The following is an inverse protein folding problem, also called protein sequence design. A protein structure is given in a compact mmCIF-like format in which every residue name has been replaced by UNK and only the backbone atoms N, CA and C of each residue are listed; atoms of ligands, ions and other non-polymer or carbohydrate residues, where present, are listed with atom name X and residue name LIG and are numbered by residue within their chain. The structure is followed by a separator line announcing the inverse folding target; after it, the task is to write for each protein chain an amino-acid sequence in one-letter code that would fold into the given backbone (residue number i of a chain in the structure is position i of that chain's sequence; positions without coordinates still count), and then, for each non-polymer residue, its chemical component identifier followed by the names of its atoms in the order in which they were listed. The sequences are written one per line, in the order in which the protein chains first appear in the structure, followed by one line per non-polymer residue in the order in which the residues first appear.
data_IF_409595822970
#
_entry.id   IF_409595822970
#
_cell.length_a   1.000
_cell.length_b   1.000
_cell.length_c   1.000
_cell.angle_alpha   90.00
_cell.angle_beta   90.00
_cell.angle_gamma   90.00
#
_symmetry.space_group_name_H-M   'P 1'
#
loop_
_entity.id
_entity.type
_entity.pdbx_description
1 polymer ?
#
# COMPACT_ATOMS: atom_id res chain seq x y z
N UNK A 1 16.45 24.03 -19.30
CA UNK A 1 16.53 23.24 -17.80
C UNK A 1 17.02 21.77 -18.52
N UNK A 2 18.66 21.10 -18.12
CA UNK A 2 18.47 20.13 -18.83
C UNK A 2 18.09 18.64 -17.60
N UNK A 3 17.48 17.75 -17.91
CA UNK A 3 17.43 16.57 -16.86
C UNK A 3 17.88 16.96 -15.66
N UNK A 4 19.53 16.24 -16.04
CA UNK A 4 20.30 16.83 -14.51
C UNK A 4 19.97 18.11 -13.63
N UNK A 5 19.36 19.22 -14.09
CA UNK A 5 19.18 20.58 -13.93
C UNK A 5 17.90 19.84 -12.84
N UNK A 6 17.35 19.65 -13.26
CA UNK A 6 15.90 19.39 -13.14
C UNK A 6 15.81 18.47 -11.73
N UNK A 7 16.53 17.21 -11.65
CA UNK A 7 16.75 16.32 -10.78
C UNK A 7 17.37 17.13 -9.46
N UNK A 8 18.55 18.04 -9.77
CA UNK A 8 19.31 18.37 -8.75
C UNK A 8 18.53 19.44 -7.95
N UNK A 9 17.67 20.03 -8.86
CA UNK A 9 16.75 21.30 -8.34
C UNK A 9 15.89 20.56 -6.90
N UNK A 10 14.94 19.60 -7.95
CA UNK A 10 14.66 18.34 -7.31
C UNK A 10 15.06 18.16 -5.97
N UNK A 11 16.25 17.39 -5.68
CA UNK A 11 16.95 17.37 -4.67
C UNK A 11 17.07 18.63 -3.88
N UNK A 12 17.05 19.63 -3.73
CA UNK A 12 17.65 20.77 -3.38
C UNK A 12 15.93 20.67 -2.69
N UNK A 13 15.19 21.23 -3.25
CA UNK A 13 13.81 21.27 -2.46
C UNK A 13 13.26 20.19 -1.61
N UNK A 14 13.25 19.13 -2.34
CA UNK A 14 13.65 17.66 -1.12
C UNK A 14 14.18 17.66 -0.01
N UNK A 15 15.48 18.39 0.24
CA UNK A 15 16.63 18.65 1.15
C UNK A 15 15.90 19.98 2.22
N UNK A 16 15.10 20.66 1.78
CA UNK A 16 13.88 21.94 2.17
C UNK A 16 12.98 21.39 3.26
N UNK A 17 12.17 20.47 2.19
CA UNK A 17 11.36 19.71 3.00
C UNK A 17 11.54 18.84 3.98
N UNK A 18 12.67 18.32 4.02
CA UNK A 18 13.19 17.54 4.71
C UNK A 18 13.82 17.95 6.31
N UNK A 19 14.17 19.52 6.06
CA UNK A 19 14.33 20.32 7.45
C UNK A 19 13.51 20.62 7.96
N UNK A 20 11.95 20.51 7.56
CA UNK A 20 10.83 20.95 8.33
C UNK A 20 9.99 19.36 9.06
N UNK A 21 10.65 18.46 9.19
CA UNK A 21 10.54 17.24 9.60
C UNK A 21 10.83 17.37 10.70
N UNK A 22 9.56 16.74 11.94
CA UNK A 22 9.94 16.34 13.37
C UNK A 22 11.18 15.24 13.64
N UNK A 23 11.83 15.06 14.82
CA UNK A 23 12.77 14.70 14.78
C UNK A 23 12.23 12.97 14.90
N UNK A 24 11.00 12.66 15.32
CA UNK A 24 10.10 11.33 15.05
C UNK A 24 9.87 11.19 13.95
N UNK A 25 9.76 11.93 12.93
CA UNK A 25 9.77 11.60 11.22
C UNK A 25 10.70 11.83 10.47
N UNK A 26 11.59 12.45 11.13
CA UNK A 26 12.80 12.39 9.89
C UNK A 26 13.11 11.28 9.02
N UNK A 27 13.87 10.38 9.75
CA UNK A 27 13.98 9.04 9.15
C UNK A 27 13.47 8.33 8.21
N UNK A 28 12.19 8.21 8.43
CA UNK A 28 11.30 7.88 7.14
C UNK A 28 10.88 8.68 6.20
N UNK A 29 10.67 10.37 6.72
CA UNK A 29 11.07 10.95 5.83
C UNK A 29 11.89 11.01 4.63
N UNK A 30 13.09 10.61 5.40
CA UNK A 30 14.32 10.75 4.31
C UNK A 30 14.18 9.59 3.53
N UNK A 31 13.73 8.25 4.07
CA UNK A 31 13.69 7.20 3.41
C UNK A 31 12.50 7.67 2.13
N UNK A 32 11.50 8.28 2.14
CA UNK A 32 10.46 7.97 1.61
C UNK A 32 10.74 8.98 0.20
N UNK A 33 11.67 10.18 0.77
CA UNK A 33 12.18 10.99 -0.48
C UNK A 33 13.18 10.21 -1.33
N UNK A 34 14.23 9.81 -0.82
CA UNK A 34 15.23 8.78 -1.17
C UNK A 34 14.65 8.08 -2.43
N UNK A 35 13.20 7.42 -2.08
CA UNK A 35 12.64 6.60 -2.83
C UNK A 35 11.76 7.28 -3.87
N UNK A 36 11.37 8.17 -3.53
CA UNK A 36 10.76 9.60 -4.37
C UNK A 36 11.69 9.51 -5.33
N UNK A 37 13.07 10.29 -4.74
CA UNK A 37 14.16 11.08 -5.94
C UNK A 37 14.22 9.65 -7.02
N UNK A 38 14.37 8.60 -6.89
CA UNK A 38 14.71 7.14 -7.49
C UNK A 38 13.50 7.00 -8.54
N UNK A 39 12.40 7.71 -8.06
CA UNK A 39 11.19 6.99 -9.35
C UNK A 39 11.34 8.13 -10.14
N UNK A 40 11.38 9.74 -9.84
CA UNK A 40 11.75 10.80 -10.54
C UNK A 40 12.77 10.83 -11.98
N UNK A 41 13.92 10.29 -10.92
CA UNK A 41 14.75 9.69 -11.88
C UNK A 41 14.66 8.90 -13.13
N UNK A 42 13.85 8.09 -12.78
CA UNK A 42 13.92 6.67 -13.94
C UNK A 42 12.66 7.48 -14.39
N UNK A 43 11.49 8.30 -14.01
CA UNK A 43 10.48 9.23 -14.99
C UNK A 43 11.16 10.49 -15.92
N UNK A 44 12.42 10.90 -15.70
CA UNK A 44 13.10 11.51 -16.15
C UNK A 44 13.99 10.72 -17.74
N UNK A 45 14.35 9.65 -17.49
CA UNK A 45 14.97 8.91 -18.04
C UNK A 45 14.12 7.92 -18.89
N UNK A 46 12.77 8.00 -18.61
CA UNK A 46 11.90 7.40 -19.38
C UNK A 46 11.70 8.40 -20.85
N UNK A 47 12.18 7.68 -22.32
CA UNK A 47 12.24 8.29 -23.24
C UNK A 47 11.67 7.76 -24.25
N UNK A 48 10.03 7.47 -24.93
CA UNK A 48 9.71 6.76 -25.74
C UNK A 48 8.94 5.62 -25.26
N UNK A 49 7.99 4.84 -26.20
CA UNK A 49 7.38 3.80 -25.93
C UNK A 49 8.36 2.67 -25.26
N UNK A 50 7.75 2.19 -24.25
CA UNK A 50 9.07 1.38 -23.21
C UNK A 50 8.74 -0.18 -23.90
N UNK A 51 8.15 -0.41 -24.57
CA UNK A 51 7.83 -1.48 -25.07
C UNK A 51 7.86 -1.85 -26.82
N UNK A 52 8.67 -2.17 -27.26
CA UNK A 52 8.77 -2.59 -28.59
C UNK A 52 7.71 -3.72 -29.09
N UNK A 53 6.80 -3.15 -29.68
CA UNK A 53 5.66 -3.92 -30.24
C UNK A 53 6.14 -5.20 -30.79
N UNK A 54 6.68 -4.98 -31.77
CA UNK A 54 6.81 -6.47 -32.47
C UNK A 54 8.15 -7.12 -31.67
N UNK A 55 8.26 -7.08 -30.16
CA UNK A 55 8.71 -7.86 -29.47
C UNK A 55 7.76 -8.81 -28.69
N UNK A 56 6.70 -8.34 -29.11
CA UNK A 56 5.87 -9.04 -28.06
C UNK A 56 5.04 -10.44 -28.33
N UNK A 57 5.46 -10.98 -27.71
CA UNK A 57 5.13 -12.60 -27.79
C UNK A 57 4.20 -13.59 -27.15
N UNK A 58 3.29 -14.09 -27.64
CA UNK A 58 2.18 -14.92 -27.13
C UNK A 58 3.28 -15.92 -25.57
N UNK A 59 2.53 -15.71 -24.36
CA UNK A 59 2.71 -16.29 -23.67
C UNK A 59 3.53 -17.90 -23.47
N UNK A 60 4.65 -18.95 -23.25
CA UNK A 60 4.77 -19.56 -23.19
C UNK A 60 3.16 -20.88 -22.79
N UNK A 61 3.29 -22.27 -23.63
CA UNK A 61 2.63 -23.38 -23.04
C UNK A 61 2.77 -23.51 -21.69
N UNK A 62 1.40 -23.34 -20.72
CA UNK A 62 1.80 -23.51 -19.40
C UNK A 62 2.20 -22.68 -18.33
N UNK A 63 2.30 -21.25 -19.02
CA UNK A 63 2.45 -20.32 -18.49
C UNK A 63 1.53 -19.77 -17.21
N UNK A 64 0.14 -20.03 -17.82
CA UNK A 64 -1.30 -19.97 -17.19
C UNK A 64 -1.89 -21.20 -16.65
N UNK A 65 -2.29 -21.44 -15.93
CA UNK A 65 -2.67 -23.12 -15.59
C UNK A 65 -4.21 -23.02 -15.36
N UNK A 66 -5.02 -23.60 -15.72
CA UNK A 66 -6.33 -24.11 -15.45
C UNK A 66 -6.52 -24.33 -14.14
N UNK A 67 -7.64 -23.38 -13.24
CA UNK A 67 -8.17 -23.15 -11.96
C UNK A 67 -8.33 -25.16 -11.54
N UNK A 68 -9.14 -25.33 -12.88
CA UNK A 68 -9.99 -26.90 -12.87
C UNK A 68 -9.29 -28.04 -12.83
N UNK A 69 -7.75 -27.50 -13.14
CA UNK A 69 -6.52 -28.58 -12.74
C UNK A 69 -5.81 -28.50 -11.56
N UNK A 70 -6.11 -28.04 -10.77
CA UNK A 70 -5.43 -27.89 -9.32
C UNK A 70 -5.92 -29.27 -8.60
N UNK A 71 -5.46 -29.53 -7.64
CA UNK A 71 -5.85 -30.62 -6.55
C UNK A 71 -6.15 -30.08 -5.59
N UNK A 72 -7.27 -30.75 -5.31
CA UNK A 72 -8.14 -30.21 -3.77
C UNK A 72 -6.55 -30.89 -2.80
N UNK A 73 -5.96 -30.01 -2.09
CA UNK A 73 -5.32 -30.22 -0.77
C UNK A 73 -6.52 -31.42 -0.02
N UNK A 74 -5.42 -32.18 1.05
CA UNK A 74 -6.04 -32.67 2.25
C UNK A 74 -6.63 -31.73 3.49
N UNK A 75 -7.35 -32.08 4.33
CA UNK A 75 -7.71 -31.56 5.31
C UNK A 75 -5.91 -30.95 6.22
N UNK A 76 -5.35 -31.70 6.63
CA UNK A 76 -4.19 -31.61 7.03
C UNK A 76 -2.92 -30.72 6.28
N UNK A 77 -3.11 -30.94 4.82
CA UNK A 77 -1.89 -30.24 4.13
C UNK A 77 -2.61 -28.58 4.28
N UNK A 78 -4.38 -28.68 4.35
CA UNK A 78 -4.63 -26.97 4.31
C UNK A 78 -3.97 -26.61 5.65
N UNK A 79 -4.34 -26.85 6.97
CA UNK A 79 -3.60 -26.37 7.87
C UNK A 79 -2.41 -26.15 8.23
N UNK A 80 -1.51 -27.27 7.22
CA UNK A 80 0.10 -26.55 7.37
C UNK A 80 -0.12 -25.24 6.02
N UNK A 81 -0.53 -25.54 5.19
CA UNK A 81 -0.26 -24.27 3.84
C UNK A 81 -0.56 -23.12 5.07
N UNK A 82 -1.89 -22.95 5.29
CA UNK A 82 -2.17 -21.83 6.04
C UNK A 82 -1.62 -21.12 7.14
N UNK A 83 -0.75 -22.31 8.07
CA UNK A 83 0.39 -21.41 8.84
C UNK A 83 1.46 -20.64 8.37
N UNK A 84 1.45 -20.71 7.30
CA UNK A 84 2.38 -20.26 6.39
C UNK A 84 2.12 -18.82 4.93
N UNK A 85 0.71 -18.77 5.49
CA UNK A 85 -0.11 -17.65 4.65
C UNK A 85 -0.31 -16.77 5.70
N UNK A 86 0.10 -15.56 5.24
CA UNK A 86 -0.42 -14.01 5.72
C UNK A 86 -1.72 -13.35 4.57
N UNK A 87 -3.12 -13.20 4.82
CA UNK A 87 -3.51 -12.57 4.22
C UNK A 87 -3.46 -10.83 4.22
N UNK A 88 -3.00 -9.99 2.43
CA UNK A 88 -2.93 -8.75 2.61
C UNK A 88 -3.77 -8.18 1.87
N UNK A 89 -4.52 -7.17 2.76
CA UNK A 89 -5.76 -6.18 1.99
C UNK A 89 -5.06 -4.78 1.78
N UNK A 90 -5.55 -4.05 0.48
CA UNK A 90 -5.09 -3.04 0.26
C UNK A 90 -5.97 -2.07 0.64
N UNK A 91 -5.85 -1.34 1.39
CA UNK A 91 -6.65 -0.39 2.35
C UNK A 91 -6.71 0.92 2.39
N UNK A 92 -6.27 1.73 0.87
CA UNK A 92 -5.69 3.01 0.91
C UNK A 92 -6.68 3.83 0.22
N UNK A 93 -7.62 3.23 -0.24
CA UNK A 93 -8.74 4.12 -1.17
C UNK A 93 -9.59 4.53 -0.41
N UNK A 94 -10.06 5.94 -1.01
CA UNK A 94 -11.34 6.69 0.19
C UNK A 94 -12.56 6.08 -0.85
N UNK A 95 -13.78 5.89 -0.42
CA UNK A 95 -15.25 6.27 -0.79
C UNK A 95 -15.54 7.60 -1.88
N UNK A 96 -14.88 8.06 -1.85
CA UNK A 96 -15.21 9.46 -2.78
C UNK A 96 -16.03 9.25 -3.86
N UNK A 97 -15.63 8.36 -4.37
CA UNK A 97 -15.86 8.33 -6.08
C UNK A 97 -17.76 7.36 -5.70
N UNK A 98 -18.06 6.97 -4.75
CA UNK A 98 -19.22 6.88 -3.93
C UNK A 98 -20.32 7.56 -3.00
N UNK A 99 -19.46 8.79 -2.96
CA UNK A 99 -20.12 9.79 -2.15
C UNK A 99 -20.02 9.79 -0.46
N UNK A 100 -19.06 8.55 -0.12
CA UNK A 100 -18.71 8.25 1.37
C UNK A 100 -17.47 9.07 1.29
N UNK A 101 -17.77 9.21 2.97
CA UNK A 101 -16.71 9.97 3.57
C UNK A 101 -15.43 8.38 4.32
N UNK A 102 -14.56 8.87 4.19
CA UNK A 102 -13.60 7.63 5.16
C UNK A 102 -13.15 6.55 4.46
N UNK A 103 -12.53 5.30 4.13
CA UNK A 103 -11.97 4.57 3.93
C UNK A 103 -12.92 3.15 3.11
N UNK A 104 -12.76 3.35 2.04
CA UNK A 104 -13.46 2.44 1.07
C UNK A 104 -14.40 0.79 1.82
N UNK A 105 -13.30 0.55 2.79
CA UNK A 105 -13.38 -0.58 3.27
C UNK A 105 -14.50 -0.64 4.87
N UNK A 106 -14.57 0.86 4.92
CA UNK A 106 -16.02 1.19 6.05
C UNK A 106 -17.06 0.93 5.22
N UNK A 107 -17.41 0.99 3.80
CA UNK A 107 -18.97 0.98 3.35
C UNK A 107 -19.78 -0.06 3.73
N UNK A 108 -20.82 -0.43 4.13
CA UNK A 108 -21.76 -1.02 4.29
C UNK A 108 -22.34 -1.44 2.76
N UNK A 109 -22.30 -2.79 2.22
CA UNK A 109 -22.49 -3.84 1.47
C UNK A 109 -24.11 -4.29 1.34
N UNK A 110 -23.83 -5.19 2.03
CA UNK A 110 -25.23 -6.45 2.63
C UNK A 110 -25.53 -6.35 4.16
N UNK A 111 -26.78 -6.31 4.47
CA UNK A 111 -26.85 -6.62 5.83
C UNK A 111 -26.23 -6.22 7.35
N UNK A 112 -26.11 -4.89 6.47
CA UNK A 112 -25.52 -3.82 7.63
C UNK A 112 -24.09 -3.94 7.52
N UNK A 113 -23.39 -5.65 6.79
CA UNK A 113 -22.08 -5.36 6.78
C UNK A 113 -20.92 -4.87 5.80
N UNK A 114 -19.93 -4.36 6.11
CA UNK A 114 -18.95 -3.55 5.66
C UNK A 114 -18.15 -4.64 4.66
N UNK A 115 -17.28 -4.12 3.75
CA UNK A 115 -15.90 -4.66 3.31
C UNK A 115 -15.11 -5.74 4.28
N UNK A 116 -14.37 -4.60 5.16
CA UNK A 116 -13.81 -5.15 6.29
C UNK A 116 -14.27 -6.26 6.90
N UNK A 117 -15.73 -6.29 7.23
CA UNK A 117 -16.38 -7.14 7.88
C UNK A 117 -16.62 -8.57 7.38
N UNK A 118 -16.92 -8.33 6.41
CA UNK A 118 -17.44 -9.61 5.49
C UNK A 118 -15.67 -10.15 5.31
N UNK A 119 -14.37 -9.54 5.21
CA UNK A 119 -13.31 -9.91 5.17
C UNK A 119 -12.81 -10.61 6.90
N UNK A 120 -12.84 -10.23 7.31
CA UNK A 120 -12.96 -10.73 9.04
C UNK A 120 -13.50 -11.91 9.05
N UNK A 121 -14.93 -11.86 9.36
CA UNK A 121 -15.79 -13.04 9.09
C UNK A 121 -15.33 -14.71 8.40
N UNK A 122 -14.37 -14.35 6.99
CA UNK A 122 -13.82 -14.92 6.05
C UNK A 122 -12.99 -15.56 7.16
N UNK A 123 -12.08 -15.05 7.30
CA UNK A 123 -10.81 -15.13 8.16
C UNK A 123 -11.19 -15.93 9.35
N UNK A 124 -11.86 -15.80 10.47
CA UNK A 124 -12.41 -16.34 11.74
C UNK A 124 -12.97 -17.29 11.06
N UNK A 125 -13.64 -17.90 10.30
CA UNK A 125 -14.46 -18.61 8.95
C UNK A 125 -13.09 -19.83 9.70
N UNK A 126 -12.01 -19.48 8.61
CA UNK A 126 -11.00 -20.29 7.97
C UNK A 126 -10.07 -20.59 9.37
N UNK A 127 -10.33 -19.28 10.20
CA UNK A 127 -9.01 -19.82 11.63
C UNK A 127 -9.71 -21.05 12.11
N UNK A 128 -11.18 -20.95 12.76
CA UNK A 128 -12.19 -21.88 13.52
C UNK A 128 -12.06 -23.22 12.54
N UNK A 129 -12.36 -23.09 11.31
CA UNK A 129 -12.67 -24.81 10.45
C UNK A 129 -11.55 -25.46 10.56
N UNK A 130 -9.76 -24.62 10.39
CA UNK A 130 -8.52 -25.34 10.33
C UNK A 130 -7.80 -25.68 11.51
N UNK A 131 -8.68 -24.74 12.70
CA UNK A 131 -7.95 -24.35 14.05
C UNK A 131 -6.60 -23.66 13.65
N UNK A 132 -6.38 -22.65 12.94
CA UNK A 132 -5.00 -22.30 12.78
C UNK A 132 -4.88 -20.90 12.93
N UNK A 133 -4.08 -19.81 12.58
CA UNK A 133 -4.27 -18.38 13.28
C UNK A 133 -3.70 -17.30 12.19
N UNK A 134 -4.25 -17.49 10.43
CA UNK A 134 -3.92 -16.83 9.54
C UNK A 134 -3.81 -15.43 10.01
N UNK A 135 -3.18 -14.38 9.75
CA UNK A 135 -3.04 -12.93 10.45
C UNK A 135 -3.54 -12.03 9.15
N UNK A 136 -4.19 -11.38 9.13
CA UNK A 136 -4.74 -10.21 8.38
C UNK A 136 -4.12 -8.78 8.27
N UNK A 137 -3.68 -8.34 7.42
CA UNK A 137 -2.41 -7.29 6.91
C UNK A 137 -3.32 -6.61 6.41
N UNK A 138 -3.88 -5.65 6.63
CA UNK A 138 -4.45 -4.11 6.27
C UNK A 138 -3.24 -3.18 5.74
N UNK A 139 -2.95 -2.38 4.72
CA UNK A 139 -1.85 -1.85 4.09
C UNK A 139 -3.19 -0.58 3.65
N UNK A 140 -2.69 0.45 4.55
CA UNK A 140 -2.98 1.77 5.01
C UNK A 140 -2.63 2.91 4.15
N UNK A 141 -3.15 3.69 3.95
CA UNK A 141 -2.07 5.59 3.56
C UNK A 141 -2.34 6.61 5.05
N UNK A 142 -2.18 7.54 5.23
CA UNK A 142 -2.14 8.59 5.90
C UNK A 142 -3.67 8.81 5.82
N UNK A 143 -4.27 9.04 4.27
CA UNK A 143 -5.74 9.29 4.41
C UNK A 143 -6.57 8.33 4.98
N UNK A 144 -6.11 7.23 5.38
CA UNK A 144 -7.28 5.83 5.77
C UNK A 144 -7.01 5.48 7.21
N UNK A 145 -5.60 5.56 8.21
CA UNK A 145 -5.25 5.14 8.92
C UNK A 145 -5.75 5.24 9.98
N UNK A 146 -6.08 6.39 10.34
CA UNK A 146 -6.46 6.95 11.38
C UNK A 146 -7.82 6.74 11.58
N UNK A 147 -9.04 6.56 11.10
CA UNK A 147 -10.09 5.61 10.47
C UNK A 147 -10.45 4.45 10.67
N UNK A 148 -9.08 3.43 10.32
CA UNK A 148 -9.26 2.31 10.03
C UNK A 148 -8.80 1.68 11.05
N UNK A 149 -7.68 2.17 12.14
CA UNK A 149 -7.51 2.06 13.64
C UNK A 149 -8.96 1.88 14.65
N UNK A 150 -9.68 3.13 14.60
CA UNK A 150 -11.00 3.52 15.26
C UNK A 150 -12.00 2.31 14.56
N UNK A 151 -12.05 1.55 13.26
CA UNK A 151 -12.82 0.24 12.86
C UNK A 151 -12.28 -1.06 13.60
N UNK A 152 -11.12 -1.22 13.89
CA UNK A 152 -10.14 -2.15 13.61
C UNK A 152 -10.83 -2.67 15.50
N UNK A 153 -10.79 -1.63 16.30
CA UNK A 153 -10.96 -2.21 17.51
C UNK A 153 -12.65 -2.49 17.96
N UNK A 154 -13.28 -2.82 16.38
CA UNK A 154 -14.89 -3.61 16.78
C UNK A 154 -14.34 -5.36 16.86
N UNK A 155 -13.39 -5.39 16.64
CA UNK A 155 -12.87 -6.73 16.04
C UNK A 155 -12.38 -7.25 17.10
N UNK A 156 -11.76 -6.44 18.46
CA UNK A 156 -11.38 -7.13 19.33
C UNK A 156 -12.18 -8.13 20.20
N UNK A 157 -11.46 -9.23 20.31
CA UNK A 157 -12.04 -10.29 20.89
C UNK A 157 -12.67 -11.11 19.81
N UNK A 158 -12.32 -11.32 18.50
CA UNK A 158 -12.99 -12.18 17.25
C UNK A 158 -11.35 -12.89 17.30
N UNK A 159 -11.64 -14.27 16.84
CA UNK A 159 -10.14 -15.32 16.55
C UNK A 159 -9.15 -14.47 14.99
N UNK A 160 -8.94 -13.45 15.16
CA UNK A 160 -8.16 -12.63 13.96
C UNK A 160 -6.95 -11.85 14.38
N UNK A 161 -6.06 -12.49 14.09
CA UNK A 161 -5.34 -11.25 14.18
C UNK A 161 -4.86 -9.96 13.22
N UNK A 162 -5.79 -9.31 13.31
CA UNK A 162 -5.53 -8.14 12.51
C UNK A 162 -4.11 -7.16 13.05
N UNK A 163 -3.25 -6.97 11.83
CA UNK A 163 -2.37 -5.92 11.59
C UNK A 163 -2.56 -4.96 10.59
N UNK A 164 -1.81 -3.50 11.22
CA UNK A 164 -1.59 -2.10 9.87
C UNK A 164 -0.36 -1.89 9.96
N UNK A 165 -0.44 -1.68 8.57
CA UNK A 165 0.73 -0.62 7.90
C UNK A 165 0.17 0.53 6.79
N UNK A 166 1.28 1.47 6.77
CA UNK A 166 1.46 2.47 6.02
C UNK A 166 1.94 2.54 5.13
N UNK A 167 1.16 2.89 3.98
CA UNK A 167 2.13 2.64 3.03
C UNK A 167 3.13 4.48 2.73
N UNK A 168 4.07 4.35 1.89
CA UNK A 168 4.67 5.63 1.76
C UNK A 168 4.14 6.94 1.69
N UNK A 169 4.45 8.41 1.87
CA UNK A 169 3.72 9.14 1.56
C UNK A 169 4.40 9.84 0.33
N UNK A 170 4.36 10.82 -0.40
CA UNK A 170 5.22 11.36 -1.54
C UNK A 170 4.81 12.87 -1.70
N UNK A 171 5.96 13.66 -1.92
CA UNK A 171 4.73 15.07 -2.68
C UNK A 171 4.51 15.38 -3.88
N UNK A 172 3.23 15.76 -4.58
CA UNK A 172 2.84 15.79 -5.51
C UNK A 172 3.75 17.12 -6.18
N UNK A 173 4.04 16.87 -7.11
CA UNK A 173 4.82 17.94 -8.16
C UNK A 173 3.99 18.78 -9.09
N UNK A 174 4.42 19.91 -9.64
CA UNK A 174 4.05 21.17 -10.43
C UNK A 174 4.18 20.37 -11.57
N UNK A 175 3.45 20.02 -12.72
CA UNK A 175 4.00 20.06 -13.86
C UNK A 175 4.41 20.73 -14.85
N UNK A 176 4.78 22.26 -14.73
CA UNK A 176 5.40 23.01 -14.94
C UNK A 176 6.83 23.50 -14.75
N UNK A 177 6.89 23.21 -13.36
CA UNK A 177 8.50 23.59 -12.81
C UNK A 177 8.74 22.28 -12.00
N UNK A 178 8.12 21.35 -12.41
CA UNK A 178 8.58 19.20 -11.92
C UNK A 178 9.02 19.58 -10.33
N UNK A 179 8.73 20.45 -9.39
CA UNK A 179 8.92 20.91 -8.05
C UNK A 179 7.91 20.66 -7.79
N UNK A 180 8.11 19.96 -6.02
CA UNK A 180 7.29 19.32 -4.84
C UNK A 180 6.75 21.01 -4.87
N UNK A 181 4.95 20.61 -4.54
CA UNK A 181 4.22 21.67 -4.28
C UNK A 181 3.78 21.59 -2.74
N UNK A 182 4.46 20.37 -1.73
CA UNK A 182 4.43 20.76 -0.59
C UNK A 182 5.23 21.95 0.28
N UNK A 183 4.61 22.57 0.98
CA UNK A 183 5.70 23.75 1.61
C UNK A 183 6.25 23.17 3.17
N UNK A 184 6.01 22.18 3.73
CA UNK A 184 6.54 21.40 5.22
C UNK A 184 5.90 20.64 4.87
N UNK A 185 7.04 19.35 6.05
CA UNK A 185 6.30 17.81 6.25
C UNK A 185 5.07 17.88 6.55
N UNK A 186 4.06 18.90 7.21
CA UNK A 186 2.83 18.20 8.30
C UNK A 186 1.90 18.26 7.01
N UNK A 187 1.65 17.06 7.10
CA UNK A 187 0.64 16.51 5.94
C UNK A 187 -1.03 16.52 6.25
N UNK A 188 -0.85 17.30 7.27
CA UNK A 188 -2.67 17.30 7.89
C UNK A 188 -2.58 18.61 7.50
N UNK A 189 -1.06 19.99 7.49
CA UNK A 189 -1.89 21.04 7.18
C UNK A 189 -2.07 21.09 5.83
N UNK A 190 -1.77 20.47 4.91
CA UNK A 190 -1.72 20.26 3.24
C UNK A 190 -2.06 19.54 2.91
N UNK A 191 -3.34 18.47 3.18
CA UNK A 191 -3.34 17.23 2.55
C UNK A 191 -3.20 16.93 0.93
N UNK A 192 -3.42 17.70 0.12
CA UNK A 192 -3.34 17.76 -0.84
C UNK A 192 -2.32 18.11 -1.72
N UNK A 193 -1.17 18.52 -1.16
CA UNK A 193 0.27 18.47 -1.57
C UNK A 193 1.00 16.84 -1.55
N UNK A 194 0.23 16.41 -1.00
CA UNK A 194 0.53 14.98 -0.61
C UNK A 194 0.15 13.51 -1.71
N UNK A 195 0.70 12.70 -1.89
CA UNK A 195 -0.20 11.29 -2.35
C UNK A 195 0.90 10.18 -1.71
N UNK A 196 -0.42 9.22 -1.69
CA UNK A 196 0.00 7.97 -1.77
C UNK A 196 0.65 7.14 -3.01
N UNK A 197 1.70 6.99 -3.33
CA UNK A 197 2.83 6.14 -4.75
C UNK A 197 1.55 5.23 -5.27
N UNK A 198 0.53 4.87 -4.65
CA UNK A 198 0.08 3.76 -5.39
C UNK A 198 0.38 2.38 -4.58
N UNK A 199 -0.29 1.31 -5.10
CA UNK A 199 -0.14 0.28 -4.64
C UNK A 199 1.27 -0.73 -5.08
N UNK A 200 1.73 -0.24 -6.00
CA UNK A 200 3.21 -0.38 -6.33
C UNK A 200 4.01 -0.63 -5.30
N UNK A 201 3.91 0.65 -3.87
CA UNK A 201 4.31 0.45 -2.78
C UNK A 201 4.39 -0.51 -2.06
N UNK A 202 3.24 -1.36 -2.11
CA UNK A 202 3.00 -2.20 -1.36
C UNK A 202 4.63 -3.09 -1.17
N UNK A 203 5.54 -3.22 -2.19
CA UNK A 203 6.95 -4.19 -1.56
C UNK A 203 8.00 -3.11 -0.84
N UNK A 204 8.23 -2.05 -0.99
CA UNK A 204 9.00 -1.34 -0.40
C UNK A 204 8.36 -0.96 1.20
N UNK A 205 7.22 -0.69 1.33
CA UNK A 205 5.83 -0.52 2.99
C UNK A 205 6.21 -1.86 3.22
N UNK A 206 6.19 -2.87 2.59
CA UNK A 206 5.86 -4.14 3.18
C UNK A 206 7.45 -4.73 3.60
N UNK A 207 8.81 -4.64 3.41
CA UNK A 207 9.59 -4.84 3.30
C UNK A 207 10.05 -4.36 4.80
N UNK A 208 9.84 -2.90 4.90
CA UNK A 208 9.97 -2.24 6.33
C UNK A 208 9.14 -2.58 7.40
N UNK A 209 7.97 -3.48 6.99
CA UNK A 209 7.11 -3.89 8.16
C UNK A 209 7.57 -5.19 8.30
N UNK A 210 8.04 -6.10 7.53
CA UNK A 210 8.28 -7.65 8.18
C UNK A 210 9.53 -7.16 9.21
N UNK A 211 10.46 -6.34 8.90
CA UNK A 211 11.95 -6.44 9.53
C UNK A 211 11.16 -5.90 10.92
N UNK A 212 10.74 -4.73 10.69
CA UNK A 212 10.02 -4.43 12.23
C UNK A 212 9.16 -5.81 13.11
N UNK A 213 8.59 -5.78 12.30
CA UNK A 213 6.95 -7.07 13.15
C UNK A 213 7.91 -8.45 13.44
N UNK A 214 8.89 -8.82 13.21
CA UNK A 214 9.60 -10.14 12.89
C UNK A 214 8.76 -11.29 12.24
N UNK A 215 8.14 -10.86 11.25
CA UNK A 215 7.27 -11.36 10.37
C UNK A 215 7.77 -13.03 9.88
#
# INVERSE_FOLDING_TARGET
MTKRDAENELVRELGNLESTATPESRERVKSEFTDFTKLFQKFLQDQGPSVAWEQIQKLPPDSIRDYDSLQEPSHEEIRMMLNKLIVVKLNSGFGTSMGCHGPKSSIVIRNDLTFLDLTVQQIESLNKTFNVSVPLMLMNSFNTDADTERIIRKYRGLDVNIKTFNQSCHPRICRESLLPIAKNCDIDEDIDSWYPPGHGDFYESFHVVVYLMNL
#
